data_IF_768334413398
#
_entry.id   IF_768334413398
#
_cell.length_a   1.000
_cell.length_b   1.000
_cell.length_c   1.000
_cell.angle_alpha   90.00
_cell.angle_beta   90.00
_cell.angle_gamma   90.00
#
_symmetry.space_group_name_H-M   'P 1'
#
loop_
_entity.id
_entity.type
_entity.pdbx_description
1 polymer ?
#
# COMPACT_ATOMS: atom_id res chain seq x y z
N UNK A 1 83.70 37.57 24.40
CA UNK A 1 82.56 38.25 23.89
C UNK A 1 81.81 37.28 23.24
N UNK A 2 80.61 36.13 23.78
CA UNK A 2 80.27 35.00 23.17
C UNK A 2 78.83 35.41 22.53
N UNK A 3 78.72 34.90 21.35
CA UNK A 3 76.90 35.16 20.97
C UNK A 3 76.25 33.96 21.67
N UNK A 4 75.27 33.79 22.18
CA UNK A 4 74.48 32.82 22.52
C UNK A 4 73.60 32.72 21.49
N UNK A 5 73.30 31.19 21.17
CA UNK A 5 72.36 30.87 20.05
C UNK A 5 70.65 29.98 20.72
N UNK A 6 70.47 30.56 20.21
CA UNK A 6 69.23 30.47 20.72
C UNK A 6 68.72 29.21 20.01
N UNK A 7 68.31 27.91 20.46
CA UNK A 7 67.32 27.20 19.51
C UNK A 7 65.95 26.84 19.71
N UNK A 8 65.19 27.33 18.70
CA UNK A 8 63.69 27.49 17.95
C UNK A 8 63.61 26.01 18.16
N UNK A 9 62.68 25.37 18.87
CA UNK A 9 62.58 24.01 18.72
C UNK A 9 61.22 24.25 18.27
N UNK A 10 60.98 23.62 16.92
CA UNK A 10 59.37 23.70 16.19
C UNK A 10 59.05 22.79 16.38
N UNK A 11 57.33 23.12 17.39
CA UNK A 11 56.60 21.48 17.01
C UNK A 11 56.13 21.19 16.39
N UNK A 12 56.10 20.04 15.60
CA UNK A 12 55.22 19.69 14.28
C UNK A 12 53.84 19.03 14.77
N UNK A 13 52.98 19.84 14.89
CA UNK A 13 51.58 19.23 15.43
C UNK A 13 51.22 18.35 14.25
N UNK A 14 51.50 16.98 13.81
CA UNK A 14 50.66 15.91 13.28
C UNK A 14 49.38 16.25 13.66
N UNK A 15 48.49 16.63 13.03
CA UNK A 15 46.96 16.33 12.84
C UNK A 15 46.13 15.34 12.26
N UNK A 16 45.89 14.02 13.04
CA UNK A 16 45.59 13.05 12.13
C UNK A 16 44.10 13.02 11.90
N UNK A 17 43.77 13.82 10.70
CA UNK A 17 42.27 13.64 10.41
C UNK A 17 41.76 12.12 10.29
N UNK A 18 41.31 12.24 11.43
CA UNK A 18 40.54 10.75 11.23
C UNK A 18 38.90 10.37 10.54
N UNK A 19 38.98 10.63 9.16
CA UNK A 19 37.78 10.91 8.52
C UNK A 19 37.08 9.83 8.77
N UNK A 20 36.80 9.55 9.59
CA UNK A 20 35.17 8.58 9.63
C UNK A 20 34.34 8.50 8.90
N UNK A 21 34.96 7.78 7.38
CA UNK A 21 33.96 7.41 6.45
C UNK A 21 32.54 6.56 7.16
N UNK A 22 31.58 7.02 7.77
CA UNK A 22 30.45 5.89 7.88
C UNK A 22 30.03 5.52 6.61
N UNK A 23 30.85 4.06 6.50
CA UNK A 23 30.15 2.81 6.21
C UNK A 23 29.06 3.00 5.90
N UNK A 24 28.16 3.49 5.22
CA UNK A 24 26.64 2.62 5.09
C UNK A 24 26.17 1.60 5.60
N UNK A 25 25.47 0.97 6.39
CA UNK A 25 25.67 -0.16 6.65
C UNK A 25 24.60 -0.95 5.85
N UNK A 26 25.65 -1.99 5.31
CA UNK A 26 24.07 -2.35 4.42
C UNK A 26 23.09 -2.82 4.88
N UNK A 27 22.41 -2.35 4.04
CA UNK A 27 20.98 -2.34 4.65
C UNK A 27 20.23 -4.03 4.57
N UNK A 28 19.78 -4.54 5.53
CA UNK A 28 19.62 -6.13 5.74
C UNK A 28 18.54 -6.03 4.68
N UNK A 29 18.16 -7.84 3.63
CA UNK A 29 17.41 -7.72 2.60
C UNK A 29 17.04 -8.72 2.85
N UNK A 30 15.70 -8.92 3.75
CA UNK A 30 14.37 -10.07 3.85
C UNK A 30 13.56 -10.38 2.78
N UNK A 31 13.74 -11.82 1.91
CA UNK A 31 12.89 -12.36 1.18
C UNK A 31 11.32 -13.02 1.44
N UNK A 32 10.35 -12.61 1.89
CA UNK A 32 9.40 -12.34 1.91
C UNK A 32 8.81 -13.68 1.44
N UNK A 33 9.06 -14.09 0.17
CA UNK A 33 8.81 -15.41 -0.56
C UNK A 33 9.10 -16.39 -0.40
N UNK A 34 10.34 -16.44 0.60
CA UNK A 34 10.95 -17.55 1.64
C UNK A 34 11.01 -17.61 3.40
N UNK A 35 10.06 -16.52 3.07
CA UNK A 35 9.26 -16.35 4.98
C UNK A 35 8.56 -17.00 5.62
N UNK A 36 8.48 -17.70 6.74
CA UNK A 36 7.78 -18.36 7.55
C UNK A 36 7.16 -17.04 8.47
N UNK A 37 5.70 -16.69 7.97
CA UNK A 37 5.29 -15.82 9.24
C UNK A 37 5.16 -16.37 10.31
N UNK A 38 4.62 -15.78 11.33
CA UNK A 38 4.49 -16.36 13.14
C UNK A 38 3.03 -16.57 12.79
N UNK A 39 2.77 -17.67 13.37
CA UNK A 39 1.15 -18.00 13.40
C UNK A 39 0.48 -17.72 14.61
N UNK A 40 -0.50 -16.91 14.03
CA UNK A 40 -1.19 -16.88 15.40
C UNK A 40 -1.91 -17.45 16.39
N UNK A 41 -2.01 -18.81 16.02
CA UNK A 41 -2.26 -19.86 17.00
C UNK A 41 -1.36 -20.03 18.38
N UNK A 42 -0.26 -19.67 17.98
CA UNK A 42 0.98 -19.79 19.15
C UNK A 42 0.68 -18.43 19.58
N UNK A 43 0.02 -17.45 19.55
CA UNK A 43 0.12 -16.17 20.42
C UNK A 43 -0.96 -16.62 21.80
N UNK A 44 -0.06 -16.36 22.70
CA UNK A 44 -0.54 -16.53 24.11
C UNK A 44 -1.86 -15.99 24.38
N UNK A 45 -2.42 -16.06 25.61
CA UNK A 45 -3.24 -15.10 26.17
C UNK A 45 -3.27 -14.04 27.33
N UNK A 46 -1.67 -13.44 27.28
CA UNK A 46 -1.56 -12.49 28.13
C UNK A 46 -2.10 -11.16 27.72
N UNK A 47 -2.14 -10.28 28.36
CA UNK A 47 -2.63 -8.84 27.51
C UNK A 47 -1.89 -8.40 26.41
N UNK A 48 -1.05 -8.67 25.51
CA UNK A 48 -0.16 -8.11 24.49
C UNK A 48 -0.90 -9.18 23.72
N UNK A 49 -0.57 -10.82 23.80
CA UNK A 49 -1.77 -11.81 23.11
C UNK A 49 -2.76 -11.13 22.64
N UNK A 50 -3.56 -11.12 23.41
CA UNK A 50 -5.00 -10.65 23.49
C UNK A 50 -5.17 -9.56 22.59
N UNK A 51 -4.42 -8.86 22.75
CA UNK A 51 -4.46 -7.31 21.72
C UNK A 51 -3.99 -7.58 20.33
N UNK A 52 -3.12 -8.57 19.93
CA UNK A 52 -2.30 -9.14 18.96
C UNK A 52 -3.61 -10.06 18.17
N UNK A 53 -4.18 -10.58 18.96
CA UNK A 53 -5.15 -11.10 18.80
C UNK A 53 -6.82 -10.62 18.31
N UNK A 54 -6.59 -9.65 18.73
CA UNK A 54 -7.72 -8.46 18.37
C UNK A 54 -7.32 -8.00 17.03
N UNK A 55 -6.04 -7.30 17.21
CA UNK A 55 -5.98 -7.50 15.52
C UNK A 55 -5.44 -8.12 14.34
N UNK A 56 -5.40 -9.04 14.67
CA UNK A 56 -5.85 -10.07 13.32
C UNK A 56 -7.34 -10.36 13.45
N UNK A 57 -8.01 -10.12 14.54
CA UNK A 57 -9.56 -10.32 13.64
C UNK A 57 -9.85 -9.45 13.52
N UNK A 58 -9.58 -8.02 13.69
CA UNK A 58 -9.93 -6.75 12.78
C UNK A 58 -9.40 -6.54 11.45
N UNK A 59 -8.33 -7.53 10.74
CA UNK A 59 -7.70 -7.42 9.80
C UNK A 59 -8.90 -8.81 8.71
N UNK A 60 -8.99 -9.60 9.35
CA UNK A 60 -9.64 -10.64 8.89
C UNK A 60 -11.21 -10.63 8.74
N UNK A 61 -12.13 -9.56 9.87
CA UNK A 61 -13.29 -9.56 9.99
C UNK A 61 -13.68 -8.60 10.03
N UNK A 62 -12.96 -7.74 9.88
CA UNK A 62 -13.22 -5.67 9.91
C UNK A 62 -14.56 -5.41 9.54
N UNK A 63 -15.51 -5.82 9.05
CA UNK A 63 -16.91 -5.59 8.90
C UNK A 63 -17.55 -5.86 10.03
N UNK A 64 -17.36 -6.85 10.82
CA UNK A 64 -17.87 -7.04 11.80
C UNK A 64 -17.21 -6.53 13.01
N UNK A 65 -16.18 -5.91 13.15
CA UNK A 65 -15.64 -5.54 14.32
C UNK A 65 -15.67 -4.63 14.81
N UNK A 66 -15.61 -3.16 13.68
CA UNK A 66 -15.15 -2.29 12.98
C UNK A 66 -16.29 -1.72 11.94
N UNK A 67 -16.76 -2.05 11.27
CA UNK A 67 -17.66 -1.71 10.13
C UNK A 67 -19.31 -1.86 10.28
N UNK A 68 -20.09 -1.84 8.88
CA UNK A 68 -21.30 -1.47 9.36
C UNK A 68 -22.14 -2.64 10.03
N UNK A 69 -21.62 -3.83 10.06
CA UNK A 69 -22.05 -4.79 10.84
C UNK A 69 -21.75 -4.63 12.18
N UNK A 70 -20.71 -3.95 12.40
CA UNK A 70 -20.28 -4.22 13.89
C UNK A 70 -21.74 -4.24 14.90
N UNK A 71 -21.83 -4.48 16.04
CA UNK A 71 -22.51 -5.00 17.45
C UNK A 71 -22.64 -3.45 18.08
N UNK A 72 -21.58 -2.71 18.35
CA UNK A 72 -21.67 -1.17 18.82
C UNK A 72 -21.13 -0.49 17.65
N UNK A 73 -22.64 -0.05 17.37
CA UNK A 73 -22.53 1.17 16.28
C UNK A 73 -21.62 2.73 16.39
N UNK A 74 -20.75 2.33 17.97
CA UNK A 74 -20.24 3.84 18.24
C UNK A 74 -18.53 3.14 17.94
N UNK A 75 -18.20 2.26 17.14
CA UNK A 75 -17.08 1.41 16.41
C UNK A 75 -17.22 1.70 15.26
N UNK A 76 -18.29 1.63 15.04
CA UNK A 76 -18.56 1.96 13.22
C UNK A 76 -17.29 2.48 12.67
N UNK A 77 -16.42 2.14 12.33
CA UNK A 77 -15.12 2.97 11.93
C UNK A 77 -15.15 2.70 10.18
N UNK A 78 -15.45 1.46 9.97
CA UNK A 78 -15.51 1.19 8.27
C UNK A 78 -16.60 1.99 7.56
N UNK A 79 -16.82 2.48 6.55
CA UNK A 79 -18.17 2.60 5.89
C UNK A 79 -18.71 1.51 4.61
N UNK A 80 -17.73 0.23 5.03
CA UNK A 80 -18.10 -0.51 3.77
C UNK A 80 -17.98 -2.02 4.59
N UNK A 81 -18.15 -2.95 3.70
CA UNK A 81 -17.92 -4.24 3.72
C UNK A 81 -16.98 -4.89 3.35
N UNK A 82 -15.88 -4.03 3.37
CA UNK A 82 -14.63 -4.38 2.87
C UNK A 82 -13.69 -5.29 4.20
N UNK A 83 -13.03 -6.10 3.87
CA UNK A 83 -11.75 -6.57 5.42
C UNK A 83 -10.28 -6.11 4.65
N UNK A 84 -9.90 -5.81 5.96
CA UNK A 84 -8.37 -5.53 5.19
C UNK A 84 -7.36 -6.60 4.57
N UNK A 85 -7.92 -7.55 4.59
CA UNK A 85 -7.30 -9.12 4.21
C UNK A 85 -8.07 -9.29 2.94
N UNK A 86 -8.50 -8.20 2.24
CA UNK A 86 -9.21 -7.93 0.98
C UNK A 86 -8.25 -7.77 -0.29
N UNK A 87 -7.52 -6.89 0.23
CA UNK A 87 -5.96 -6.23 -0.74
C UNK A 87 -4.94 -6.77 0.27
N UNK A 88 -4.83 -6.77 1.89
CA UNK A 88 -3.75 -7.46 2.34
C UNK A 88 -3.95 -9.14 2.39
N UNK A 89 -3.71 -9.81 1.63
CA UNK A 89 -4.25 -11.23 1.59
C UNK A 89 -3.87 -12.26 2.60
N UNK A 90 -4.35 -13.04 3.08
CA UNK A 90 -3.50 -14.09 4.29
C UNK A 90 -3.69 -13.06 5.73
N UNK A 91 -4.31 -12.57 6.00
CA UNK A 91 -3.95 -11.47 7.31
C UNK A 91 -2.70 -10.59 6.84
N UNK A 92 -2.43 -10.12 5.63
CA UNK A 92 -1.29 -9.47 5.38
C UNK A 92 0.34 -9.74 5.53
N UNK A 93 0.37 -11.35 4.84
CA UNK A 93 1.42 -12.24 5.38
C UNK A 93 1.55 -12.92 3.99
N UNK A 94 0.71 -12.69 2.39
CA UNK A 94 0.98 -13.23 1.40
C UNK A 94 1.94 -11.93 0.57
N UNK A 95 3.56 -12.73 0.04
CA UNK A 95 3.95 -12.00 -0.40
C UNK A 95 3.51 -11.44 -1.61
N UNK A 96 3.94 -10.15 -2.42
CA UNK A 96 3.38 -9.45 -3.22
C UNK A 96 1.61 -9.10 -3.62
N UNK A 97 0.99 -9.33 -2.38
CA UNK A 97 -0.22 -8.78 -2.07
C UNK A 97 -0.44 -7.82 -1.34
N UNK A 98 0.64 -6.59 -0.79
CA UNK A 98 0.61 -6.28 -0.18
C UNK A 98 0.70 -6.13 1.18
N UNK A 99 1.70 -7.10 1.83
CA UNK A 99 1.79 -7.93 3.06
C UNK A 99 2.24 -6.76 4.03
N UNK A 100 1.67 -7.18 5.47
CA UNK A 100 1.94 -6.50 6.52
C UNK A 100 3.18 -7.32 7.49
N UNK A 101 3.58 -7.75 7.42
CA UNK A 101 4.76 -8.45 7.31
C UNK A 101 5.59 -7.65 7.04
N UNK A 102 6.69 -7.22 8.01
CA UNK A 102 7.89 -6.28 8.12
C UNK A 102 7.75 -4.53 8.51
N UNK A 103 6.44 -4.43 8.04
CA UNK A 103 5.72 -2.89 7.82
C UNK A 103 5.85 -1.88 9.28
N UNK A 104 6.64 -2.88 10.46
CA UNK A 104 6.61 -2.06 11.66
C UNK A 104 8.05 -1.06 11.26
N UNK A 105 9.00 -1.87 10.84
CA UNK A 105 10.51 -1.29 10.26
C UNK A 105 10.46 -0.28 9.72
N UNK A 106 9.11 0.01 9.13
CA UNK A 106 8.99 0.56 7.75
C UNK A 106 8.63 2.10 8.15
N UNK A 107 8.39 2.40 9.09
CA UNK A 107 8.27 3.55 9.55
C UNK A 107 8.69 4.13 11.05
N UNK A 108 8.57 6.25 11.10
CA UNK A 108 7.54 6.76 10.12
C UNK A 108 8.74 6.59 8.89
N UNK A 109 8.17 7.11 7.62
CA UNK A 109 8.40 7.72 6.28
C UNK A 109 7.86 8.41 5.88
N UNK A 110 8.80 9.24 4.97
CA UNK A 110 8.15 9.88 3.57
C UNK A 110 6.88 9.39 3.10
N UNK A 111 5.70 10.34 2.92
CA UNK A 111 4.75 9.91 2.14
C UNK A 111 4.34 11.10 1.29
N UNK A 112 4.85 10.77 -0.17
CA UNK A 112 4.73 11.81 -1.27
C UNK A 112 2.79 12.10 -0.96
N UNK A 113 1.88 11.50 -0.98
CA UNK A 113 0.76 11.59 -0.78
C UNK A 113 0.29 12.73 -0.21
N UNK A 114 0.81 12.80 1.14
CA UNK A 114 0.67 13.56 2.48
C UNK A 114 1.23 14.93 2.42
N UNK A 115 2.73 14.79 1.69
CA UNK A 115 4.18 15.87 1.72
C UNK A 115 4.46 15.71 2.59
N UNK A 116 4.95 14.77 3.51
CA UNK A 116 5.29 14.58 5.05
C UNK A 116 6.13 13.55 5.60
N UNK A 117 6.37 13.31 6.66
CA UNK A 117 6.81 12.17 7.55
C UNK A 117 5.29 11.59 8.22
N UNK A 118 5.26 10.53 7.86
CA UNK A 118 4.24 9.70 8.34
C UNK A 118 4.65 8.68 9.40
N UNK A 119 3.63 8.41 10.08
CA UNK A 119 4.03 7.17 11.11
C UNK A 119 2.87 5.98 10.63
N UNK A 120 2.61 4.72 11.34
CA UNK A 120 1.93 3.73 10.81
C UNK A 120 0.55 4.00 10.94
N UNK A 121 0.45 4.60 12.00
CA UNK A 121 -1.18 5.22 12.48
C UNK A 121 -1.84 5.78 11.48
N UNK A 122 -1.06 6.83 11.01
CA UNK A 122 -1.44 7.92 9.82
C UNK A 122 -1.36 6.99 8.51
N UNK A 123 -0.72 5.50 8.61
CA UNK A 123 -0.79 5.06 6.99
C UNK A 123 -2.12 4.04 7.54
N UNK A 124 -2.40 3.78 8.74
CA UNK A 124 -3.71 2.60 8.84
C UNK A 124 -5.20 3.65 9.13
N UNK A 125 -4.92 4.69 9.11
CA UNK A 125 -6.37 5.83 9.28
C UNK A 125 -6.38 6.56 7.78
N UNK A 126 -5.02 6.38 6.73
CA UNK A 126 -5.59 6.58 5.46
C UNK A 126 -6.14 5.39 4.70
N UNK A 127 -5.84 4.43 4.82
CA UNK A 127 -6.65 2.64 4.58
C UNK A 127 -8.08 2.94 5.55
N UNK A 128 -8.36 3.31 6.62
CA UNK A 128 -10.01 3.49 6.84
C UNK A 128 -10.56 4.48 6.27
N UNK A 129 -10.13 5.57 5.55
CA UNK A 129 -10.81 6.82 5.14
C UNK A 129 -11.10 6.42 3.30
N UNK A 130 -9.95 5.50 2.92
CA UNK A 130 -9.86 5.60 1.31
C UNK A 130 -10.22 4.34 1.08
N UNK A 131 -9.56 3.39 1.70
CA UNK A 131 -10.34 1.58 1.05
C UNK A 131 -11.33 1.03 1.58
N UNK A 132 -11.79 1.55 3.14
CA UNK A 132 -12.42 1.35 3.93
C UNK A 132 -13.82 2.30 4.01
N UNK A 133 -13.27 2.93 3.07
CA UNK A 133 -14.64 4.38 3.00
C UNK A 133 -15.05 4.98 4.12
N UNK A 134 -14.56 5.13 5.40
CA UNK A 134 -14.91 5.29 6.76
C UNK A 134 -14.36 6.36 6.92
N UNK A 135 -13.87 6.55 8.37
CA UNK A 135 -13.61 7.93 9.46
C UNK A 135 -11.97 6.77 9.67
N UNK A 136 -11.16 7.77 10.13
CA UNK A 136 -10.13 7.44 11.08
C UNK A 136 -10.44 7.32 12.19
N UNK A 137 -9.65 6.09 12.80
CA UNK A 137 -9.52 5.40 14.02
C UNK A 137 -8.77 6.63 15.16
N UNK A 138 -9.09 6.89 15.93
CA UNK A 138 -8.43 7.58 17.25
C UNK A 138 -7.37 6.80 17.59
N UNK A 139 -6.28 7.54 17.92
CA UNK A 139 -5.06 7.00 17.64
C UNK A 139 -4.75 6.41 19.14
N UNK A 140 -5.49 6.76 20.21
CA UNK A 140 -5.71 5.96 21.32
C UNK A 140 -6.27 4.84 21.55
N UNK A 141 -7.12 4.33 20.46
CA UNK A 141 -8.80 3.78 20.27
C UNK A 141 -7.43 2.35 20.92
N UNK A 142 -8.49 1.30 21.15
CA UNK A 142 -8.17 -0.16 21.44
C UNK A 142 -7.67 -0.76 20.16
N UNK A 143 -8.65 -0.44 18.87
CA UNK A 143 -8.80 -0.94 17.55
C UNK A 143 -7.43 -0.53 17.05
N UNK A 144 -6.81 0.65 17.16
CA UNK A 144 -5.27 1.47 16.89
C UNK A 144 -4.27 0.29 17.27
N UNK A 145 -4.33 0.63 18.72
CA UNK A 145 -3.39 -0.36 19.54
C UNK A 145 -3.34 -1.81 18.69
N UNK A 146 -4.36 -2.45 18.91
CA UNK A 146 -4.41 -3.80 18.00
C UNK A 146 -3.87 -3.89 17.13
N UNK A 147 -4.39 -3.20 15.94
CA UNK A 147 -3.71 -3.15 14.73
C UNK A 147 -2.10 -2.94 14.62
N UNK A 148 -1.60 -1.88 15.30
CA UNK A 148 0.11 -1.68 15.88
C UNK A 148 0.51 -3.40 16.45
N UNK A 149 -0.14 -3.38 17.93
CA UNK A 149 0.52 -5.07 18.17
C UNK A 149 0.13 -5.76 17.07
N UNK A 150 -0.70 -6.22 16.61
CA UNK A 150 -0.55 -7.18 15.27
C UNK A 150 0.53 -6.76 14.24
N UNK A 151 1.40 -5.84 13.76
CA UNK A 151 1.77 -5.22 12.84
C UNK A 151 3.16 -5.42 13.47
N UNK A 152 3.50 -5.00 14.57
CA UNK A 152 5.05 -5.30 15.40
C UNK A 152 5.51 -6.81 15.34
N UNK A 153 3.95 -7.71 15.72
CA UNK A 153 4.30 -9.14 15.66
C UNK A 153 4.02 -9.59 14.55
N UNK A 154 3.77 -9.45 13.54
CA UNK A 154 3.84 -9.94 12.16
C UNK A 154 5.69 -9.57 11.75
N UNK A 155 6.12 -8.42 12.20
CA UNK A 155 7.31 -7.88 11.76
C UNK A 155 8.23 -8.50 13.03
N UNK A 156 8.15 -10.03 13.54
CA UNK A 156 8.94 -10.15 14.87
C UNK A 156 10.04 -11.28 13.51
N UNK A 157 11.08 -10.96 14.09
CA UNK A 157 12.71 -11.59 13.68
C UNK A 157 12.87 -10.54 12.07
N UNK A 158 12.31 -9.65 11.87
CA UNK A 158 12.43 -8.54 10.89
C UNK A 158 13.69 -7.73 11.24
N UNK A 159 14.54 -7.17 10.98
CA UNK A 159 15.27 -5.64 11.11
C UNK A 159 14.18 -4.50 10.93
N UNK A 160 14.57 -3.53 11.79
CA UNK A 160 14.10 -2.17 11.27
C UNK A 160 14.79 -1.81 9.34
N UNK A 161 14.01 -0.99 9.34
CA UNK A 161 14.65 -0.25 7.56
C UNK A 161 15.15 -1.50 6.91
N UNK A 162 14.31 -3.01 7.01
CA UNK A 162 15.17 -3.96 5.76
C UNK A 162 14.39 -3.66 4.64
N UNK A 163 15.07 -4.05 3.74
CA UNK A 163 14.73 -4.54 2.12
C UNK A 163 14.26 -5.49 2.05
N UNK A 164 12.43 -5.55 1.65
CA UNK A 164 11.33 -6.64 1.90
C UNK A 164 11.41 -6.74 0.46
N UNK A 165 11.91 -8.05 -0.01
CA UNK A 165 11.36 -8.95 -1.39
C UNK A 165 9.83 -9.30 -1.19
N UNK A 166 9.03 -9.38 -2.04
CA UNK A 166 8.02 -9.77 -2.36
C UNK A 166 6.92 -8.65 -1.35
N UNK A 167 7.52 -7.18 -0.84
CA UNK A 167 6.46 -6.14 -0.17
C UNK A 167 5.61 -5.77 -1.42
N UNK A 168 4.58 -4.92 -1.26
CA UNK A 168 3.64 -4.32 -2.00
C UNK A 168 2.96 -5.81 -3.48
N UNK A 169 3.02 -5.25 -4.43
CA UNK A 169 2.47 -5.82 -5.44
C UNK A 169 3.54 -5.94 -6.44
N UNK A 170 4.04 -7.34 -6.87
CA UNK A 170 4.47 -6.92 -8.37
C UNK A 170 4.52 -6.59 -9.33
N UNK A 171 5.18 -5.61 -9.91
CA UNK A 171 4.44 -5.32 -11.43
C UNK A 171 4.64 -6.55 -12.66
N UNK A 172 3.81 -5.11 -13.28
CA UNK A 172 3.31 -6.07 -14.54
C UNK A 172 4.33 -5.33 -15.45
N UNK A 173 4.27 -6.01 -16.35
CA UNK A 173 4.95 -5.71 -17.97
C UNK A 173 3.93 -4.73 -18.54
N UNK A 174 3.94 -3.32 -18.36
CA UNK A 174 2.67 -2.41 -18.87
C UNK A 174 2.52 -2.66 -20.37
N UNK A 175 1.65 -2.59 -21.25
CA UNK A 175 1.18 -2.50 -21.89
C UNK A 175 1.53 -1.16 -23.26
N UNK A 176 2.20 -0.70 -24.48
CA UNK A 176 2.94 0.40 -24.63
C UNK A 176 1.28 0.74 -25.51
N UNK A 177 0.59 0.77 -24.85
CA UNK A 177 -0.98 1.31 -24.79
C UNK A 177 -1.87 1.96 -23.73
N UNK A 178 -3.35 2.56 -24.10
CA UNK A 178 -4.06 2.61 -23.25
C UNK A 178 -4.48 1.62 -23.11
N UNK A 179 -4.96 0.71 -21.40
CA UNK A 179 -5.99 0.00 -21.35
C UNK A 179 -7.22 -0.03 -21.98
N UNK A 180 -7.71 -1.12 -22.34
CA UNK A 180 -8.65 -1.04 -22.65
C UNK A 180 -10.18 -1.97 -21.68
N UNK A 181 -11.03 -0.93 -21.25
CA UNK A 181 -11.81 -1.29 -20.45
C UNK A 181 -12.93 -2.34 -21.08
N UNK A 182 -13.45 -1.92 -22.50
CA UNK A 182 -13.91 -2.94 -22.90
C UNK A 182 -13.56 -4.39 -23.45
N UNK A 183 -12.48 -4.71 -23.58
CA UNK A 183 -11.58 -5.70 -23.45
C UNK A 183 -11.58 -6.40 -22.12
N UNK A 184 -11.51 -5.51 -20.86
CA UNK A 184 -11.12 -5.48 -19.82
C UNK A 184 -13.20 -5.98 -19.50
N UNK A 185 -14.06 -5.66 -20.40
CA UNK A 185 -15.26 -6.14 -19.65
C UNK A 185 -15.21 -7.71 -19.68
N UNK A 186 -15.28 -7.92 -20.92
CA UNK A 186 -14.72 -9.04 -21.24
C UNK A 186 -13.90 -10.55 -20.36
N UNK A 187 -13.04 -9.38 -20.04
CA UNK A 187 -12.34 -10.31 -18.92
C UNK A 187 -12.82 -10.45 -17.78
N UNK A 188 -13.57 -9.80 -17.19
CA UNK A 188 -14.32 -9.73 -16.22
C UNK A 188 -15.65 -10.75 -15.81
N UNK A 189 -16.12 -10.59 -17.34
CA UNK A 189 -16.94 -11.40 -17.02
C UNK A 189 -16.88 -12.99 -17.37
N UNK A 190 -16.10 -13.62 -17.83
CA UNK A 190 -15.37 -15.01 -17.76
C UNK A 190 -14.77 -15.48 -16.84
N UNK A 191 -13.82 -14.00 -16.12
CA UNK A 191 -13.16 -14.73 -14.91
C UNK A 191 -13.57 -14.10 -13.62
N UNK A 192 -13.79 -13.26 -13.42
CA UNK A 192 -14.11 -12.31 -12.36
C UNK A 192 -15.47 -12.44 -11.82
N UNK A 193 -16.36 -12.62 -12.93
CA UNK A 193 -17.93 -12.20 -12.41
C UNK A 193 -18.77 -13.49 -11.59
N UNK A 194 -17.93 -14.54 -11.67
CA UNK A 194 -18.65 -15.92 -10.97
C UNK A 194 -18.71 -15.38 -9.65
N UNK A 195 -17.26 -15.12 -9.08
CA UNK A 195 -17.07 -14.73 -7.74
C UNK A 195 -17.60 -13.00 -7.35
N UNK A 196 -17.44 -12.35 -7.96
CA UNK A 196 -17.52 -10.71 -7.92
C UNK A 196 -18.54 -10.54 -8.45
N UNK A 197 -19.49 -11.07 -8.37
CA UNK A 197 -20.98 -10.53 -9.29
C UNK A 197 -20.73 -10.08 -10.46
N UNK A 198 -21.77 -10.11 -11.51
CA UNK A 198 -21.63 -9.10 -13.19
C UNK A 198 -21.43 -7.84 -13.06
N UNK A 199 -21.99 -7.20 -12.32
CA UNK A 199 -21.75 -5.70 -12.04
C UNK A 199 -20.74 -4.93 -10.88
N UNK A 200 -19.66 -5.72 -10.31
CA UNK A 200 -18.76 -5.90 -9.18
C UNK A 200 -18.96 -5.62 -7.96
N UNK A 201 -20.73 -6.11 -7.92
CA UNK A 201 -20.86 -5.44 -5.85
C UNK A 201 -21.02 -6.28 -5.57
N UNK A 202 -20.20 -7.66 -5.48
CA UNK A 202 -19.45 -9.07 -4.50
C UNK A 202 -20.50 -9.97 -4.05
N UNK A 203 -20.31 -10.73 -3.34
CA UNK A 203 -21.64 -11.89 -3.15
C UNK A 203 -20.77 -11.61 -1.32
N UNK A 204 -22.42 -11.28 -0.62
CA UNK A 204 -22.19 -11.49 0.83
C UNK A 204 -22.10 -13.13 1.53
N UNK A 205 -21.63 -12.98 2.22
CA UNK A 205 -21.71 -15.06 3.41
C UNK A 205 -22.98 -15.09 3.39
N UNK A 206 -23.48 -15.77 3.72
CA UNK A 206 -24.66 -16.72 4.32
C UNK A 206 -25.34 -16.32 5.45
N UNK A 207 -24.30 -15.90 6.20
CA UNK A 207 -24.53 -14.87 7.83
C UNK A 207 -25.13 -13.48 7.40
N UNK A 208 -24.86 -13.04 6.52
CA UNK A 208 -24.99 -11.74 5.85
C UNK A 208 -23.96 -10.51 6.06
N UNK A 209 -23.46 -10.80 6.87
CA UNK A 209 -22.58 -9.29 7.91
C UNK A 209 -20.98 -9.01 7.30
N UNK A 210 -20.48 -10.46 6.66
CA UNK A 210 -19.21 -9.89 5.52
C UNK A 210 -19.48 -10.25 4.25
N UNK A 211 -18.48 -10.24 2.88
CA UNK A 211 -18.56 -10.58 1.93
C UNK A 211 -17.86 -11.57 1.63
N UNK A 212 -18.50 -12.58 1.25
CA UNK A 212 -17.87 -14.06 0.64
C UNK A 212 -16.57 -13.59 -0.27
N UNK A 213 -17.24 -12.89 -1.54
CA UNK A 213 -16.39 -11.96 -2.29
C UNK A 213 -16.86 -10.95 -2.31
N UNK A 214 -15.62 -9.90 -2.04
CA UNK A 214 -15.99 -8.50 -1.93
C UNK A 214 -15.98 -7.93 -2.85
N UNK A 215 -16.96 -6.84 -2.82
CA UNK A 215 -16.92 -5.47 -3.78
C UNK A 215 -16.43 -5.01 -4.25
N UNK A 216 -16.07 -5.04 -6.22
CA UNK A 216 -15.19 -4.04 -6.96
C UNK A 216 -15.86 -2.72 -7.21
N UNK A 217 -17.34 -2.59 -7.05
CA UNK A 217 -17.66 -1.44 -7.31
C UNK A 217 -18.71 -1.33 -6.14
N UNK A 218 -19.51 0.33 -6.80
CA UNK A 218 -20.61 0.57 -5.81
C UNK A 218 -19.66 0.95 -4.56
N UNK A 219 -21.02 1.46 -3.70
CA UNK A 219 -20.86 2.26 -2.03
C UNK A 219 -20.04 1.33 -1.26
N UNK A 220 -20.22 0.16 -1.42
CA UNK A 220 -19.88 -0.91 -0.83
C UNK A 220 -18.29 -1.54 -0.77
N UNK A 221 -17.56 -0.60 -1.67
CA UNK A 221 -16.05 -1.08 -2.21
C UNK A 221 -15.57 0.40 -1.67
N UNK A 222 -14.31 0.68 -2.09
CA UNK A 222 -13.30 1.36 -1.73
C UNK A 222 -13.88 2.55 -2.78
N UNK A 223 -13.71 3.92 -2.17
CA UNK A 223 -13.91 5.23 -2.98
C UNK A 223 -12.32 5.63 -3.68
N UNK A 224 -13.06 6.08 -4.34
CA UNK A 224 -12.17 6.60 -5.94
C UNK A 224 -10.80 7.66 -5.28
N UNK A 225 -10.59 7.67 -3.78
CA UNK A 225 -9.36 7.58 -3.53
C UNK A 225 -8.50 7.03 -3.10
N UNK A 226 -8.63 5.66 -3.18
CA UNK A 226 -8.33 4.49 -2.06
C UNK A 226 -7.08 4.22 -3.58
N UNK A 227 -5.97 3.60 -3.48
CA UNK A 227 -5.03 3.09 -4.03
C UNK A 227 -5.06 2.45 -5.25
N UNK A 228 -6.16 1.21 -4.73
CA UNK A 228 -6.75 0.34 -5.69
C UNK A 228 -7.10 1.08 -6.93
N UNK A 229 -7.64 2.40 -7.24
CA UNK A 229 -8.33 3.12 -8.14
C UNK A 229 -7.35 3.54 -9.44
N UNK A 230 -5.69 3.56 -9.31
CA UNK A 230 -4.57 3.79 -10.08
C UNK A 230 -4.79 2.23 -10.77
N UNK A 231 -4.79 2.14 -12.10
CA UNK A 231 -4.86 1.38 -12.97
C UNK A 231 -3.32 0.32 -12.97
N UNK A 232 -2.16 0.39 -12.38
CA UNK A 232 -1.18 0.16 -12.51
C UNK A 232 -1.43 -1.00 -11.82
N UNK A 233 -1.89 -0.09 -10.13
CA UNK A 233 -1.78 -1.10 -9.30
C UNK A 233 -2.66 -2.06 -8.52
N UNK A 234 -3.73 -1.63 -9.29
CA UNK A 234 -4.72 -3.04 -9.65
C UNK A 234 -4.49 -3.90 -10.86
N UNK A 235 -3.86 -3.62 -11.73
CA UNK A 235 -3.39 -4.61 -12.45
C UNK A 235 -2.15 -5.63 -11.90
N UNK A 236 -1.28 -4.70 -11.09
CA UNK A 236 -0.07 -5.68 -10.57
C UNK A 236 -1.17 -6.44 -9.67
N UNK A 237 -1.94 -6.02 -8.56
CA UNK A 237 -2.67 -7.12 -7.79
C UNK A 237 -3.26 -7.93 -8.46
N UNK A 238 -4.28 -8.20 -9.13
CA UNK A 238 -4.78 -8.30 -10.20
C UNK A 238 -4.07 -9.80 -10.98
N UNK A 239 -2.82 -9.43 -11.57
CA UNK A 239 -2.09 -10.47 -12.58
C UNK A 239 -1.35 -11.55 -11.44
N UNK A 240 -1.39 -10.96 -10.31
CA UNK A 240 -0.27 -12.19 -9.58
C UNK A 240 -1.33 -12.81 -8.14
N UNK A 241 -2.30 -12.21 -8.25
CA UNK A 241 -3.05 -12.61 -6.71
C UNK A 241 -4.80 -12.90 -7.25
N UNK A 242 -5.27 -12.95 -8.88
CA UNK A 242 -6.29 -13.24 -8.78
C UNK A 242 -6.79 -14.18 -10.63
N UNK A 243 -7.87 -14.83 -10.34
CA UNK A 243 -8.45 -15.26 -9.76
C UNK A 243 -7.93 -16.03 -8.13
N UNK A 244 -9.04 -16.42 -7.49
CA UNK A 244 -8.52 -16.94 -5.97
C UNK A 244 -7.67 -18.68 -6.93
N UNK A 245 -6.78 -19.02 -5.63
CA UNK A 245 -5.95 -19.37 -6.17
C UNK A 245 -4.69 -19.28 -7.03
N UNK A 246 -4.55 -18.26 -7.31
CA UNK A 246 -3.55 -17.69 -8.23
C UNK A 246 -2.27 -17.30 -7.28
N UNK A 247 -1.34 -17.72 -7.99
CA UNK A 247 0.44 -16.73 -7.35
C UNK A 247 0.93 -15.87 -7.80
N UNK A 248 1.92 -15.40 -7.08
CA UNK A 248 3.14 -14.37 -8.07
C UNK A 248 3.93 -15.26 -8.80
N UNK A 249 4.17 -16.47 -8.71
CA UNK A 249 4.65 -17.42 -9.97
C UNK A 249 3.87 -18.14 -10.89
N UNK A 250 2.44 -18.70 -10.78
CA UNK A 250 1.87 -18.99 -11.51
C UNK A 250 0.59 -18.15 -11.89
N UNK A 251 0.88 -17.50 -12.22
CA UNK A 251 -0.11 -16.18 -12.89
C UNK A 251 -0.98 -16.47 -13.98
N UNK A 252 -2.53 -16.56 -13.67
CA UNK A 252 -3.47 -16.92 -14.85
C UNK A 252 -3.71 -15.86 -15.69
N UNK A 253 -3.85 -15.00 -15.57
CA UNK A 253 -3.78 -13.64 -16.94
C UNK A 253 -2.62 -12.99 -17.13
N UNK A 254 -3.06 -12.93 -18.37
CA UNK A 254 -2.00 -12.12 -19.15
C UNK A 254 -1.64 -10.38 -18.98
N UNK A 255 -0.28 -9.84 -18.93
CA UNK A 255 0.25 -8.75 -18.17
C UNK A 255 -1.28 -7.80 -19.00
N UNK A 256 -1.55 -7.68 -20.37
CA UNK A 256 -2.64 -7.35 -21.04
C UNK A 256 -3.69 -7.17 -20.48
N UNK A 257 -4.25 -8.90 -20.20
CA UNK A 257 -5.60 -8.79 -19.40
C UNK A 257 -5.81 -8.07 -18.01
N UNK A 258 -4.66 -8.86 -17.28
CA UNK A 258 -5.04 -7.69 -16.26
C UNK A 258 -4.74 -6.17 -16.25
N UNK A 259 -4.16 -5.84 -16.68
CA UNK A 259 -4.26 -4.29 -17.15
C UNK A 259 -5.39 -3.73 -17.83
N UNK A 260 -6.29 -4.48 -19.05
CA UNK A 260 -7.83 -4.11 -19.77
C UNK A 260 -8.65 -4.65 -18.03
N UNK A 261 -8.42 -5.42 -17.58
CA UNK A 261 -9.41 -5.47 -16.59
C UNK A 261 -9.33 -4.60 -15.20
N UNK A 262 -8.47 -4.16 -14.87
CA UNK A 262 -8.12 -3.30 -13.87
C UNK A 262 -8.81 -2.10 -14.49
N UNK A 263 -8.52 -1.71 -15.41
CA UNK A 263 -9.57 -0.13 -16.22
C UNK A 263 -11.00 -0.55 -16.07
N UNK A 264 -11.26 -1.82 -16.37
CA UNK A 264 -12.84 -2.04 -16.69
C UNK A 264 -12.96 -1.97 -15.23
N UNK A 265 -12.72 -2.51 -13.79
CA UNK A 265 -13.44 -2.15 -12.43
C UNK A 265 -12.76 -0.75 -12.21
N UNK A 266 -11.68 -0.12 -12.75
CA UNK A 266 -11.96 1.25 -12.68
C UNK A 266 -12.68 1.85 -13.44
N UNK A 267 -13.54 1.47 -14.28
CA UNK A 267 -14.30 2.14 -14.96
C UNK A 267 -15.97 2.27 -13.96
N UNK A 268 -16.38 0.99 -13.27
CA UNK A 268 -17.19 1.40 -12.56
C UNK A 268 -17.75 2.14 -11.26
N UNK A 269 -18.92 2.25 -10.91
CA UNK A 269 -19.18 3.37 -9.95
C UNK A 269 -18.25 3.19 -8.81
N UNK A 270 -18.38 3.81 -7.83
CA UNK A 270 -17.93 3.85 -6.21
C UNK A 270 -17.86 5.05 -5.70
N UNK A 271 -18.02 5.19 -4.52
CA UNK A 271 -18.28 6.31 -3.73
C UNK A 271 -16.86 7.38 -3.95
N UNK A 272 -17.14 8.46 -3.67
CA UNK A 272 -16.58 9.69 -3.81
C UNK A 272 -15.61 10.22 -2.74
N UNK A 273 -14.55 10.52 -2.56
CA UNK A 273 -14.13 11.00 -1.50
C UNK A 273 -13.30 12.73 -1.53
N UNK A 274 -13.72 13.69 -1.04
CA UNK A 274 -13.57 14.72 -1.00
C UNK A 274 -12.39 15.35 -0.84
N UNK A 275 -11.81 16.52 -0.98
CA UNK A 275 -10.26 16.86 -0.89
C UNK A 275 -9.68 16.04 -1.48
N UNK A 276 -9.72 16.06 -2.70
CA UNK A 276 -8.50 14.48 -3.27
C UNK A 276 -7.36 15.62 -4.12
N UNK A 277 -7.96 16.66 -4.61
CA UNK A 277 -7.10 17.52 -4.67
C UNK A 277 -6.16 18.11 -4.08
N UNK A 278 -5.81 17.84 -2.83
CA UNK A 278 -5.06 18.55 -1.61
C UNK A 278 -4.11 17.30 -1.62
N UNK A 279 -4.33 16.34 -2.18
CA UNK A 279 -3.43 15.00 -2.38
C UNK A 279 -1.90 14.98 -3.47
N UNK A 280 -0.95 14.75 -2.27
CA UNK A 280 0.56 14.93 -3.27
C UNK A 280 0.60 16.53 -3.06
N UNK A 281 0.74 17.70 -2.53
CA UNK A 281 1.24 18.46 -2.39
C UNK A 281 2.39 18.74 -3.56
N UNK A 282 3.21 18.15 -3.56
CA UNK A 282 4.00 18.19 -4.50
C UNK A 282 3.66 17.20 -5.90
N UNK A 283 3.19 18.02 -6.40
CA UNK A 283 1.84 17.63 -7.64
C UNK A 283 3.04 16.44 -9.07
N UNK A 284 4.95 16.96 -8.91
CA UNK A 284 5.47 16.22 -9.23
C UNK A 284 5.82 14.71 -8.58
N UNK A 285 5.13 14.16 -7.91
CA UNK A 285 5.68 13.36 -7.26
C UNK A 285 3.95 12.39 -7.29
N UNK A 286 3.39 13.10 -7.71
CA UNK A 286 1.87 12.41 -8.21
C UNK A 286 1.89 11.53 -9.24
N UNK A 287 1.44 10.08 -8.77
CA UNK A 287 1.43 8.61 -9.89
C UNK A 287 0.87 8.78 -11.20
N UNK A 288 1.52 8.40 -11.99
CA UNK A 288 1.20 9.12 -13.39
C UNK A 288 -0.32 8.27 -13.97
N UNK A 289 -0.78 7.29 -12.84
CA UNK A 289 -1.89 6.60 -13.42
C UNK A 289 -3.09 6.82 -12.45
N UNK A 290 -2.76 8.23 -11.49
CA UNK A 290 -3.56 8.90 -10.46
C UNK A 290 -4.76 9.25 -11.06
N UNK A 291 -6.21 8.91 -11.12
CA UNK A 291 -7.35 9.32 -11.95
C UNK A 291 -7.82 10.81 -11.62
N UNK A 292 -7.47 11.34 -10.58
CA UNK A 292 -8.16 12.29 -10.15
C UNK A 292 -6.37 13.60 -10.05
N UNK A 293 -7.03 14.74 -10.55
CA UNK A 293 -6.35 15.90 -10.64
C UNK A 293 -5.86 16.33 -9.32
N UNK A 294 -5.26 17.77 -9.07
CA UNK A 294 -4.73 18.38 -10.29
C UNK A 294 -3.59 17.69 -10.40
N UNK A 295 -3.07 17.87 -11.69
CA UNK A 295 -1.83 17.79 -12.57
C UNK A 295 -1.01 18.67 -13.57
N UNK A 296 0.19 18.39 -13.14
CA UNK A 296 1.37 19.62 -13.76
C UNK A 296 1.73 18.98 -15.20
N UNK A 297 1.68 18.22 -16.09
CA UNK A 297 1.90 17.42 -16.94
C UNK A 297 1.24 17.69 -18.46
N UNK A 298 0.07 18.51 -18.11
CA UNK A 298 -0.90 19.13 -19.61
C UNK A 298 -2.07 17.65 -19.45
N UNK A 299 -1.19 16.27 -19.36
CA UNK A 299 -2.57 15.72 -19.98
C UNK A 299 -3.63 15.39 -19.15
N UNK A 300 -4.61 14.95 -19.88
CA UNK A 300 -6.45 14.53 -19.36
C UNK A 300 -6.61 13.66 -18.26
N UNK A 301 -7.09 13.55 -17.65
CA UNK A 301 -7.56 13.05 -16.50
C UNK A 301 -7.83 11.66 -17.10
N UNK A 302 -8.52 11.24 -18.16
CA UNK A 302 -8.38 10.25 -18.88
C UNK A 302 -6.90 9.35 -18.99
N UNK A 303 -6.53 10.35 -19.58
CA UNK A 303 -5.28 9.76 -20.22
C UNK A 303 -4.19 9.82 -18.66
N UNK A 304 -4.35 10.00 -17.45
CA UNK A 304 -4.13 9.28 -16.06
C UNK A 304 -4.77 8.40 -15.57
N UNK A 305 -6.08 8.03 -16.17
CA UNK A 305 -6.82 6.88 -16.05
C UNK A 305 -6.50 5.74 -16.19
N UNK A 306 -6.01 6.01 -17.94
CA UNK A 306 -5.90 4.59 -18.47
C UNK A 306 -4.43 4.35 -19.03
N UNK A 307 -3.96 5.62 -18.84
CA UNK A 307 -3.25 5.70 -20.50
C UNK A 307 -3.04 5.95 -21.50
N UNK A 308 -2.08 5.67 -22.54
CA UNK A 308 -0.33 5.25 -22.11
C UNK A 308 -0.35 5.90 -21.16
N UNK A 309 1.01 5.65 -20.31
CA UNK A 309 1.61 6.34 -19.36
C UNK A 309 3.18 6.44 -19.77
N UNK A 310 3.54 6.20 -20.71
CA UNK A 310 4.89 6.68 -21.46
C UNK A 310 5.28 8.33 -21.68
N UNK A 311 4.32 8.81 -21.99
CA UNK A 311 4.37 10.05 -22.45
C UNK A 311 4.12 11.04 -21.37
N UNK A 312 3.47 10.91 -20.18
CA UNK A 312 3.14 11.27 -18.81
C UNK A 312 4.59 11.73 -18.53
N UNK A 313 5.23 10.17 -17.58
CA UNK A 313 6.34 9.85 -17.53
C UNK A 313 7.81 10.45 -18.16
N UNK A 314 7.62 10.61 -19.18
CA UNK A 314 8.73 12.02 -20.03
C UNK A 314 8.44 13.09 -19.89
N UNK A 315 7.01 13.44 -19.58
CA UNK A 315 6.68 15.35 -19.51
C UNK A 315 7.38 15.11 -17.79
N UNK A 316 7.14 14.19 -16.92
CA UNK A 316 7.42 14.99 -15.88
C UNK A 316 9.10 14.82 -15.64
N UNK A 317 9.29 13.89 -16.13
CA UNK A 317 11.32 13.85 -16.10
C UNK A 317 11.95 15.49 -17.30
N UNK A 318 11.26 15.88 -18.23
CA UNK A 318 11.53 17.24 -18.72
C UNK A 318 11.15 18.55 -17.66
N UNK A 319 9.65 18.06 -17.05
CA UNK A 319 9.59 19.07 -15.83
C UNK A 319 10.42 19.26 -14.56
N UNK A 320 10.94 18.38 -14.13
CA UNK A 320 11.51 17.91 -13.01
C UNK A 320 13.07 18.12 -13.54
N UNK A 321 13.80 18.19 -14.88
CA UNK A 321 15.02 18.67 -15.49
C UNK A 321 15.17 20.52 -16.12
N UNK A 322 14.05 20.55 -15.81
CA UNK A 322 13.93 22.31 -16.31
C UNK A 322 14.99 22.94 -14.68
N UNK A 323 15.59 23.77 -15.36
CA UNK A 323 16.12 25.13 -14.31
C UNK A 323 15.11 25.65 -13.63
N UNK A 324 15.13 25.66 -12.06
CA UNK A 324 14.44 26.60 -11.35
C UNK A 324 14.62 27.87 -11.19
#
# INVERSE_FOLDING_TARGET
MKPTICSMLAVVAAAIAMTHQAQAADVPQIDLTKWTPPQIDSVGNDPLGKLVKYGHALMVDTANQIGPTAADPTKRYSGNSLTCQNCHLKAGTQPYANPLTGVWGQFPQYRGREGEIGTLEERINGCMERSMSGRALPLDSLEMKAYLAYARWLSTGIPDGAKLIGAGTLNIKEPDRAADPRNGAKVYADTCAQCHGKDGLGQRAATGASSQFPPRAGPDSYNNGAGMTRVLTAAAFVRHNMPLGTTFDAPVLSDADAYDVAAYINSLDRSTRANLDKDFPNKMQKPVDSPYGPYVDGFTAEQHKYGPFGPIRAKVRELAAAPK
#
